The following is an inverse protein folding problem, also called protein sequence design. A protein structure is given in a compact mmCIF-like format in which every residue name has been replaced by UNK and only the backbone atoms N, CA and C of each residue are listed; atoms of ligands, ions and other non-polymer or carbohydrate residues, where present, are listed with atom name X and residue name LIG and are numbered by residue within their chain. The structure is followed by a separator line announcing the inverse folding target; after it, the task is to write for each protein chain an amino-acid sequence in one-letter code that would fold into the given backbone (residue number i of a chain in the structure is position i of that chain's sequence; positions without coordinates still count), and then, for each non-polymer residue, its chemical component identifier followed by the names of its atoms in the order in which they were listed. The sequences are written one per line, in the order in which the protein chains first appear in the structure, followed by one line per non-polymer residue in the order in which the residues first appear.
data_IF_412504411577
#
_entry.id   IF_412504411577
#
_cell.length_a   1.000
_cell.length_b   1.000
_cell.length_c   1.000
_cell.angle_alpha   90.00
_cell.angle_beta   90.00
_cell.angle_gamma   90.00
#
_symmetry.space_group_name_H-M   'P 1'
#
loop_
_entity.id
_entity.type
_entity.pdbx_description
1 polymer ?
#
# COMPACT_ATOMS: atom_id res chain seq x y z
N UNK A 1 -0.03 -1.08 -11.16
CA UNK A 1 1.60 -1.48 -10.90
C UNK A 1 2.06 -1.15 -9.35
N UNK A 2 1.54 -0.05 -8.87
CA UNK A 2 1.62 1.09 -7.70
C UNK A 2 1.67 0.00 -5.91
N UNK A 3 0.83 -1.16 -6.49
CA UNK A 3 0.96 -1.75 -5.17
C UNK A 3 1.58 -3.30 -5.39
N UNK A 4 2.94 -3.24 -6.15
CA UNK A 4 3.47 -4.40 -6.59
C UNK A 4 4.65 -4.26 -5.11
N UNK A 5 5.07 -5.75 -4.39
CA UNK A 5 5.67 -5.98 -3.75
C UNK A 5 6.91 -4.70 -3.32
N UNK A 6 7.24 -4.73 -2.38
CA UNK A 6 8.87 -3.47 -2.31
C UNK A 6 8.97 -2.28 -3.56
N UNK A 7 8.06 -1.71 -4.05
CA UNK A 7 8.43 -0.81 -4.89
C UNK A 7 8.49 0.49 -3.78
N UNK A 8 7.94 0.60 -3.03
CA UNK A 8 8.17 2.28 -2.71
C UNK A 8 8.64 2.22 -1.24
N UNK A 9 9.87 3.07 -0.94
CA UNK A 9 10.08 3.66 0.49
C UNK A 9 9.83 4.36 1.59
N UNK A 10 8.67 5.59 0.92
CA UNK A 10 7.90 6.57 1.55
C UNK A 10 6.92 6.86 0.86
N UNK A 11 5.82 7.08 1.62
CA UNK A 11 4.37 7.32 1.16
C UNK A 11 4.40 8.19 0.27
N UNK A 12 5.06 9.80 0.61
CA UNK A 12 5.60 11.16 -0.09
C UNK A 12 6.13 10.80 -1.54
N UNK A 13 7.30 9.97 -1.72
CA UNK A 13 7.98 9.62 -3.14
C UNK A 13 6.89 8.85 -3.67
N UNK A 14 6.35 7.65 -3.08
CA UNK A 14 5.39 6.77 -3.50
C UNK A 14 4.54 7.50 -4.39
N UNK A 15 3.88 8.41 -3.83
CA UNK A 15 2.84 9.57 -4.25
C UNK A 15 2.98 10.17 -5.59
N UNK A 16 3.83 10.48 -5.09
CA UNK A 16 4.46 11.41 -6.53
C UNK A 16 4.94 10.24 -7.68
N UNK A 17 4.92 9.66 -7.82
CA UNK A 17 5.50 8.24 -8.66
C UNK A 17 4.25 7.40 -8.96
N UNK A 18 3.19 7.54 -8.46
CA UNK A 18 1.96 7.33 -8.66
C UNK A 18 1.44 8.25 -10.09
N UNK A 19 0.99 9.39 -9.24
CA UNK A 19 0.49 10.67 -10.06
C UNK A 19 1.31 10.47 -11.36
N UNK A 20 2.57 9.92 -11.65
CA UNK A 20 3.12 10.18 -13.33
C UNK A 20 2.84 9.08 -13.51
N UNK A 21 3.23 7.83 -12.94
CA UNK A 21 2.08 6.56 -13.57
C UNK A 21 1.17 6.94 -14.68
N UNK A 22 -0.28 7.05 -13.73
CA UNK A 22 -1.48 7.36 -14.16
C UNK A 22 -1.54 8.35 -14.97
N UNK A 23 -0.47 9.76 -15.31
CA UNK A 23 -0.20 10.61 -16.57
C UNK A 23 -0.12 9.86 -17.86
N UNK A 24 1.10 8.56 -17.62
CA UNK A 24 1.62 8.10 -18.76
C UNK A 24 0.82 7.24 -18.97
N UNK A 25 0.19 6.06 -17.95
CA UNK A 25 -0.24 5.09 -18.61
C UNK A 25 -1.56 5.05 -18.26
N UNK A 26 -2.52 5.67 -16.83
CA UNK A 26 -3.83 5.23 -16.45
C UNK A 26 -4.66 6.21 -16.79
N UNK A 27 -5.33 7.30 -17.95
CA UNK A 27 -5.90 8.18 -17.94
C UNK A 27 -6.97 7.39 -18.67
N UNK A 28 -6.78 6.21 -19.74
CA UNK A 28 -7.79 5.49 -20.47
C UNK A 28 -8.37 5.21 -19.60
N UNK A 29 -7.79 4.24 -18.64
CA UNK A 29 -8.82 3.79 -17.04
C UNK A 29 -9.64 4.55 -16.06
N UNK A 30 -9.55 6.04 -16.43
CA UNK A 30 -10.30 6.52 -15.59
C UNK A 30 -11.26 7.99 -16.21
N UNK A 31 -11.47 7.43 -17.72
CA UNK A 31 -12.91 8.36 -18.67
C UNK A 31 -13.90 8.42 -17.74
N UNK A 32 -14.21 9.27 -18.12
CA UNK A 32 -15.34 9.64 -17.21
C UNK A 32 -14.99 10.75 -15.97
N UNK A 33 -13.87 10.41 -15.17
CA UNK A 33 -13.44 11.34 -14.08
C UNK A 33 -12.43 12.14 -14.16
N UNK A 34 -12.43 13.18 -13.50
CA UNK A 34 -11.87 14.25 -13.14
C UNK A 34 -10.57 13.59 -11.90
N UNK A 35 -9.62 13.03 -12.17
CA UNK A 35 -8.69 12.78 -11.46
C UNK A 35 -7.96 14.38 -10.48
N UNK A 36 -8.02 14.00 -9.42
CA UNK A 36 -7.37 15.10 -8.74
C UNK A 36 -6.21 14.67 -7.55
N UNK A 37 -5.98 13.49 -7.45
CA UNK A 37 -4.92 12.94 -7.07
C UNK A 37 -5.09 11.81 -7.17
N UNK A 38 -3.59 10.86 -6.74
CA UNK A 38 -3.21 9.37 -6.87
C UNK A 38 -2.22 9.44 -5.85
N UNK A 39 -3.03 8.81 -4.63
CA UNK A 39 -1.34 8.55 -3.87
C UNK A 39 -1.42 7.10 -3.00
N UNK A 40 -0.60 6.53 -2.17
CA UNK A 40 -0.22 5.80 -1.43
C UNK A 40 -0.56 5.90 0.54
N UNK A 41 -0.36 4.87 0.74
CA UNK A 41 0.06 4.75 2.17
C UNK A 41 1.38 4.55 2.76
N UNK A 42 1.63 4.88 3.91
CA UNK A 42 2.86 4.61 4.45
C UNK A 42 3.09 3.01 4.39
N UNK A 43 4.22 2.74 5.04
CA UNK A 43 4.80 1.09 4.57
C UNK A 43 3.87 0.39 5.19
N UNK A 44 3.04 -0.47 4.56
CA UNK A 44 2.90 -1.44 5.05
C UNK A 44 2.97 -2.53 5.70
N UNK A 45 3.16 -2.52 7.24
CA UNK A 45 3.11 -3.83 8.09
C UNK A 45 2.04 -4.98 8.35
N UNK A 46 3.32 -5.50 8.96
CA UNK A 46 2.48 -6.83 9.07
C UNK A 46 2.02 -7.12 10.96
N UNK A 47 1.29 -7.45 11.16
CA UNK A 47 0.23 -7.62 12.92
C UNK A 47 -0.51 -8.57 12.15
N UNK A 48 -0.41 -9.88 13.91
CA UNK A 48 -0.82 -10.82 14.10
C UNK A 48 -1.11 -11.02 15.26
N UNK A 49 -1.91 -12.31 16.07
CA UNK A 49 -2.20 -12.69 17.07
C UNK A 49 -1.63 -14.19 17.98
N UNK A 50 -0.82 -14.46 16.66
CA UNK A 50 0.10 -16.19 16.30
C UNK A 50 1.60 -16.14 17.25
N UNK A 51 2.26 -15.10 16.95
CA UNK A 51 3.34 -15.39 16.74
C UNK A 51 4.21 -14.42 16.37
N UNK A 52 5.62 -13.73 16.50
CA UNK A 52 6.50 -12.86 15.96
C UNK A 52 6.99 -13.61 14.35
N UNK A 53 6.60 -12.85 13.57
CA UNK A 53 6.91 -12.65 12.02
C UNK A 53 8.77 -12.19 11.05
N UNK A 54 9.39 -12.69 11.70
CA UNK A 54 10.78 -12.23 11.18
C UNK A 54 10.99 -12.77 9.84
N UNK A 55 11.19 -14.34 9.18
CA UNK A 55 11.02 -15.10 8.20
C UNK A 55 10.04 -15.47 7.80
N UNK A 56 9.96 -16.03 5.82
CA UNK A 56 9.00 -16.22 5.39
C UNK A 56 8.12 -17.16 6.01
N UNK A 57 9.04 -17.96 6.33
CA UNK A 57 8.73 -19.37 7.28
C UNK A 57 7.54 -19.50 8.56
N UNK A 58 7.46 -18.06 8.76
CA UNK A 58 6.80 -17.48 9.89
C UNK A 58 5.14 -17.30 9.01
N UNK A 59 5.21 -17.02 8.11
CA UNK A 59 3.72 -16.80 7.86
C UNK A 59 2.85 -18.07 7.61
N UNK A 60 3.46 -19.68 7.74
CA UNK A 60 3.50 -20.75 7.33
C UNK A 60 1.87 -20.93 7.87
N UNK A 61 0.35 -21.62 7.56
CA UNK A 61 0.06 -21.65 8.50
C UNK A 61 -1.15 -20.34 9.32
N UNK A 62 -1.08 -19.12 8.53
CA UNK A 62 -1.39 -18.24 9.24
C UNK A 62 -2.99 -17.86 7.83
N UNK A 63 -4.04 -17.81 8.21
CA UNK A 63 -4.86 -16.67 7.69
C UNK A 63 -4.81 -15.29 7.97
N UNK A 64 -4.48 -14.27 6.65
CA UNK A 64 -3.66 -12.94 7.21
C UNK A 64 -4.80 -12.07 6.02
N UNK A 65 -5.53 -11.45 6.33
CA UNK A 65 -6.22 -9.99 5.94
C UNK A 65 -5.13 -9.49 4.96
N UNK A 66 -5.95 -9.42 3.74
CA UNK A 66 -5.52 -8.49 2.80
C UNK A 66 -5.75 -7.80 2.04
N UNK A 67 -5.74 -6.16 1.38
CA UNK A 67 -6.55 -5.47 1.00
C UNK A 67 -7.00 -5.53 -0.27
N UNK A 68 -6.51 -5.70 -1.09
CA UNK A 68 -6.43 -5.73 -2.79
C UNK A 68 -5.89 -7.30 -3.48
N UNK A 69 -6.25 -7.42 -4.46
CA UNK A 69 -6.23 -8.44 -5.47
C UNK A 69 -4.49 -8.84 -5.50
N UNK A 70 -3.28 -7.92 -5.42
CA UNK A 70 -2.30 -7.78 -5.44
C UNK A 70 -1.38 -8.46 -4.16
N UNK A 71 -2.32 -7.84 -3.04
CA UNK A 71 -1.64 -8.10 -1.99
C UNK A 71 -1.96 -9.48 -1.06
N UNK A 72 -2.94 -10.04 -1.87
CA UNK A 72 -3.57 -11.06 -1.69
C UNK A 72 -2.74 -12.51 -2.40
N UNK A 73 -2.22 -11.90 -3.26
CA UNK A 73 -1.17 -12.68 -4.18
C UNK A 73 0.45 -12.51 -3.47
N UNK A 74 0.53 -11.66 -3.04
CA UNK A 74 1.81 -11.30 -1.78
C UNK A 74 1.97 -12.12 -0.71
N UNK A 75 0.50 -12.28 -0.05
CA UNK A 75 0.64 -13.23 1.10
C UNK A 75 -0.21 -14.31 0.77
N UNK A 76 -0.27 -15.34 -0.59
CA UNK A 76 -0.15 -16.08 -0.72
C UNK A 76 1.40 -16.80 -1.44
N UNK A 77 2.19 -15.94 -1.86
CA UNK A 77 3.49 -16.20 -2.31
C UNK A 77 4.05 -16.72 -0.99
N UNK A 78 4.10 -15.60 0.08
CA UNK A 78 4.64 -15.22 1.52
C UNK A 78 3.94 -17.14 2.21
N UNK A 79 3.43 -17.59 1.88
CA UNK A 79 3.13 -18.99 2.66
C UNK A 79 1.37 -19.24 3.10
N UNK A 80 0.82 -17.79 3.66
CA UNK A 80 -0.29 -17.82 4.33
C UNK A 80 -1.29 -17.97 3.29
N UNK A 81 -2.53 -18.32 4.16
CA UNK A 81 -3.73 -18.12 3.42
C UNK A 81 -4.79 -16.41 3.23
N UNK A 82 -4.35 -16.34 2.28
CA UNK A 82 -4.83 -14.47 2.17
C UNK A 82 -6.36 -14.75 2.11
N UNK A 83 -7.29 -13.45 2.86
CA UNK A 83 -8.49 -13.49 3.10
C UNK A 83 -9.01 -12.16 3.01
N UNK A 84 -9.21 -11.80 1.62
CA UNK A 84 -9.58 -10.80 1.14
C UNK A 84 -11.06 -9.87 1.71
N UNK A 85 -11.01 -8.84 2.00
CA UNK A 85 -12.17 -8.34 2.92
C UNK A 85 -11.93 -6.71 3.24
N UNK A 86 -12.96 -5.83 3.15
CA UNK A 86 -12.92 -4.35 2.75
C UNK A 86 -12.20 -3.70 4.45
N UNK A 87 -11.89 -3.08 4.23
CA UNK A 87 -11.41 -2.88 5.85
C UNK A 87 -11.84 -2.39 6.92
N UNK A 88 -13.09 -1.68 7.01
CA UNK A 88 -14.43 -1.89 7.79
C UNK A 88 -14.58 -3.37 8.72
N UNK A 89 -14.49 -4.65 7.97
CA UNK A 89 -14.78 -5.72 8.65
C UNK A 89 -13.94 -6.48 8.95
N UNK A 90 -12.57 -5.81 9.14
CA UNK A 90 -11.05 -6.16 10.27
C UNK A 90 -11.16 -6.37 11.23
N UNK A 91 -11.77 -5.40 12.08
CA UNK A 91 -11.94 -5.56 13.27
C UNK A 91 -12.52 -7.17 13.80
N UNK A 92 -13.65 -7.24 13.66
CA UNK A 92 -14.55 -8.07 13.61
C UNK A 92 -13.92 -9.41 13.08
N UNK A 93 -13.20 -9.96 12.02
CA UNK A 93 -12.88 -10.72 11.88
C UNK A 93 -11.60 -10.98 12.95
N UNK A 94 -10.73 -9.99 12.96
CA UNK A 94 -9.70 -10.48 14.20
C UNK A 94 -10.32 -10.80 15.22
N UNK A 95 -11.32 -10.11 15.72
CA UNK A 95 -11.71 -10.62 17.46
C UNK A 95 -12.67 -12.06 17.38
N UNK A 96 -12.94 -12.02 15.92
CA UNK A 96 -13.48 -13.74 15.99
C UNK A 96 -12.71 -14.73 15.42
N UNK A 97 -11.54 -14.32 15.40
CA UNK A 97 -10.77 -15.27 14.95
C UNK A 97 -10.80 -15.67 13.34
N UNK A 98 -11.38 -15.27 12.68
CA UNK A 98 -11.87 -15.45 11.05
C UNK A 98 -10.32 -15.45 10.51
N UNK A 99 -9.35 -14.63 11.07
CA UNK A 99 -8.41 -13.98 10.25
C UNK A 99 -7.22 -13.84 12.01
N UNK A 100 -5.90 -14.86 11.79
CA UNK A 100 -4.90 -14.75 12.93
C UNK A 100 -4.03 -13.25 12.53
N UNK A 101 -4.30 -12.33 11.42
CA UNK A 101 -3.89 -11.02 11.55
C UNK A 101 -3.69 -10.80 9.92
N UNK A 102 -3.27 -9.44 9.66
CA UNK A 102 -3.40 -8.65 8.41
C UNK A 102 -2.08 -7.87 8.22
N UNK A 103 -2.38 -7.30 7.42
CA UNK A 103 -1.03 -6.55 6.48
C UNK A 103 -1.81 -4.74 6.40
N UNK A 104 -1.46 -3.95 7.02
CA UNK A 104 -1.83 -2.26 7.11
C UNK A 104 -0.69 -1.51 8.04
N UNK A 105 -1.06 -0.22 7.00
CA UNK A 105 -0.25 0.77 7.41
C UNK A 105 -0.01 1.09 8.76
N UNK A 106 0.74 1.95 9.42
CA UNK A 106 0.17 2.32 10.86
C UNK A 106 -0.79 2.96 11.14
N UNK A 107 -1.28 4.07 10.52
CA UNK A 107 -2.31 5.30 10.83
C UNK A 107 -3.37 4.05 11.32
N UNK A 108 -3.64 3.45 10.17
CA UNK A 108 -5.06 2.52 10.11
C UNK A 108 -5.60 2.06 11.56
N UNK A 109 -3.98 1.43 12.17
CA UNK A 109 -4.14 0.29 13.26
C UNK A 109 -4.66 0.58 14.08
N UNK A 110 -4.81 2.32 15.03
CA UNK A 110 -4.95 2.79 15.94
C UNK A 110 -6.49 3.36 15.75
N UNK A 111 -6.63 3.78 14.58
CA UNK A 111 -7.96 4.21 13.86
C UNK A 111 -9.12 3.49 14.22
N UNK A 112 -9.01 1.97 13.81
CA UNK A 112 -9.84 0.77 13.54
C UNK A 112 -9.62 0.03 15.01
N UNK A 113 -8.60 0.97 16.25
CA UNK A 113 -8.40 -0.03 17.75
C UNK A 113 -7.96 -1.14 17.55
N UNK A 114 -7.19 -1.37 16.26
CA UNK A 114 -7.17 -3.08 16.08
C UNK A 114 -5.51 -3.03 17.18
N UNK A 115 -4.66 -2.10 17.23
CA UNK A 115 -3.74 -2.12 18.35
C UNK A 115 -3.93 -2.65 19.57
N UNK A 116 -5.44 -2.37 20.34
CA UNK A 116 -6.11 -3.32 21.24
C UNK A 116 -6.17 -4.70 21.07
N UNK A 117 -6.48 -5.17 20.26
CA UNK A 117 -6.62 -6.81 19.36
C UNK A 117 -5.51 -7.52 18.94
N UNK A 118 -4.38 -6.74 18.72
CA UNK A 118 -3.10 -6.96 18.02
C UNK A 118 -2.00 -7.31 18.84
N UNK A 119 -1.41 -8.40 18.97
CA UNK A 119 -0.07 -8.45 19.90
C UNK A 119 1.25 -8.31 19.21
N UNK A 120 1.27 -9.15 18.13
CA UNK A 120 2.82 -8.84 17.44
C UNK A 120 2.48 -8.18 16.21
N UNK A 121 3.98 -7.42 15.89
CA UNK A 121 3.83 -6.27 14.91
C UNK A 121 5.02 -6.42 14.08
N UNK A 122 5.32 -6.74 13.14
CA UNK A 122 6.82 -7.15 12.22
C UNK A 122 6.80 -6.00 10.93
N UNK A 123 8.13 -5.46 11.57
CA UNK A 123 8.74 -4.40 10.32
C UNK A 123 9.33 -4.28 9.35
N UNK A 124 9.32 -4.16 8.17
CA UNK A 124 10.91 -3.32 7.52
C UNK A 124 11.28 -2.44 7.50
N UNK A 125 12.08 -2.16 8.16
CA UNK A 125 12.69 -0.80 8.57
C UNK A 125 13.25 0.19 7.14
N UNK A 126 13.64 1.54 6.98
CA UNK A 126 14.31 1.98 6.26
C UNK A 126 16.13 1.05 6.42
N UNK A 127 17.16 1.61 5.47
CA UNK A 127 16.65 2.13 4.09
C UNK A 127 15.88 0.90 3.35
N UNK A 128 15.42 0.32 3.50
CA UNK A 128 14.52 -0.79 2.69
C UNK A 128 13.45 -0.67 2.19
N UNK A 129 12.63 -0.70 0.95
CA UNK A 129 11.20 -0.58 0.82
C UNK A 129 10.53 -1.58 1.74
N UNK A 130 9.24 -1.03 1.80
CA UNK A 130 7.94 -1.57 2.07
C UNK A 130 7.89 -2.99 1.80
N UNK A 131 7.08 -3.45 2.71
CA UNK A 131 6.66 -4.75 1.79
C UNK A 131 5.42 -4.77 0.76
N UNK A 132 4.96 -3.45 0.89
CA UNK A 132 3.53 -3.07 0.25
C UNK A 132 3.24 -1.85 0.49
N UNK A 133 2.10 -1.28 -0.63
CA UNK A 133 1.90 -0.09 -0.18
C UNK A 133 0.15 -0.48 -0.90
N UNK A 134 -0.85 0.24 -0.86
CA UNK A 134 -2.18 0.45 -1.55
C UNK A 134 -2.61 2.06 -2.27
N UNK A 135 -2.39 1.91 -3.34
CA UNK A 135 -3.21 3.07 -4.27
C UNK A 135 -4.32 3.68 -4.52
N UNK A 136 -4.69 4.78 -3.49
CA UNK A 136 -5.79 4.94 -3.39
C UNK A 136 -5.67 6.59 -4.63
N UNK A 137 -7.10 6.52 -5.10
CA UNK A 137 -7.33 7.97 -5.92
C UNK A 137 -8.11 8.94 -5.55
N UNK A 138 -8.33 10.31 -5.79
CA UNK A 138 -9.66 11.28 -5.43
C UNK A 138 -9.79 11.75 -6.64
N UNK A 139 -10.88 11.28 -6.80
CA UNK A 139 -11.32 11.87 -8.23
C UNK A 139 -12.80 12.46 -8.06
N UNK A 140 -13.15 13.43 -9.15
CA UNK A 140 -14.89 13.57 -9.09
C UNK A 140 -15.08 13.19 -10.82
N UNK A 141 -16.47 13.44 -10.88
CA UNK A 141 -17.06 12.99 -12.02
C UNK A 141 -16.94 13.97 -12.71
N UNK A 142 -16.61 13.63 -14.14
CA UNK A 142 -15.99 15.02 -15.16
C UNK A 142 -17.30 15.55 -15.52
N UNK A 143 -18.42 14.91 -15.94
CA UNK A 143 -19.51 16.19 -16.33
C UNK A 143 -19.65 17.00 -15.15
N UNK A 144 -19.27 17.10 -13.50
CA UNK A 144 -19.36 17.96 -12.65
C UNK A 144 -18.39 18.97 -12.63
N UNK A 145 -17.41 18.41 -13.08
CA UNK A 145 -16.25 19.33 -13.29
C UNK A 145 -16.53 20.10 -14.52
N UNK A 146 -16.72 19.84 -15.42
CA UNK A 146 -17.64 20.16 -17.00
C UNK A 146 -18.54 21.27 -16.62
N UNK A 147 -18.90 21.16 -15.63
CA UNK A 147 -20.50 22.39 -15.57
C UNK A 147 -19.77 23.62 -14.26
N UNK A 148 -18.50 23.03 -13.67
CA UNK A 148 -17.87 24.59 -13.07
C UNK A 148 -17.13 25.36 -13.92
N UNK A 149 -17.93 26.78 -13.26
CA UNK A 149 -16.92 27.80 -13.66
C UNK A 149 -15.59 28.16 -14.32
N UNK A 150 -14.67 28.82 -14.98
CA UNK A 150 -13.62 28.97 -15.15
C UNK A 150 -12.36 29.38 -13.73
N UNK A 151 -13.16 30.00 -13.34
CA UNK A 151 -12.44 30.27 -11.96
C UNK A 151 -12.89 29.34 -10.99
N UNK A 152 -14.07 28.28 -10.61
CA UNK A 152 -13.83 27.37 -10.44
C UNK A 152 -13.05 26.04 -10.69
N UNK A 153 -13.35 26.24 -12.02
CA UNK A 153 -11.82 24.93 -12.30
C UNK A 153 -10.51 25.08 -12.48
N UNK A 154 -10.10 26.73 -12.25
CA UNK A 154 -8.48 27.29 -12.31
C UNK A 154 -8.46 26.86 -10.09
N UNK A 155 -9.36 26.91 -9.38
CA UNK A 155 -9.24 26.89 -8.03
C UNK A 155 -8.99 24.89 -8.30
N UNK A 156 -9.75 24.01 -8.63
CA UNK A 156 -9.56 22.74 -8.77
C UNK A 156 -8.14 22.42 -9.13
N UNK A 157 -7.97 22.50 -10.17
CA UNK A 157 -6.74 22.45 -11.29
C UNK A 157 -5.31 23.17 -10.16
N UNK A 158 -5.15 23.66 -9.69
CA UNK A 158 -4.23 23.99 -8.60
C UNK A 158 -4.05 23.42 -7.57
N UNK A 159 -5.06 23.14 -6.65
CA UNK A 159 -5.08 22.21 -6.09
C UNK A 159 -5.22 20.60 -6.35
N UNK A 160 -4.77 20.35 -7.01
CA UNK A 160 -4.47 18.99 -7.61
C UNK A 160 -3.18 18.29 -8.11
N UNK A 161 -3.22 16.88 -8.82
CA UNK A 161 -1.72 16.72 -9.28
C UNK A 161 -0.82 16.11 -8.64
N UNK A 162 0.36 16.30 -8.87
CA UNK A 162 1.59 15.46 -8.65
C UNK A 162 1.62 16.64 -7.29
N UNK A 163 1.58 17.34 -6.57
CA UNK A 163 1.58 18.09 -5.15
C UNK A 163 1.04 17.98 -4.28
N UNK A 164 -0.52 17.83 -5.21
CA UNK A 164 -1.68 17.46 -3.92
C UNK A 164 -1.33 15.88 -3.18
N UNK A 165 -1.10 15.08 -4.00
CA UNK A 165 -0.75 13.41 -4.14
C UNK A 165 0.40 13.64 -3.02
N UNK A 166 1.63 14.03 -3.38
CA UNK A 166 2.50 14.16 -2.56
C UNK A 166 2.32 14.65 -1.01
N UNK A 167 1.47 15.56 -1.22
CA UNK A 167 0.86 16.10 0.11
C UNK A 167 0.19 15.31 1.05
N UNK A 168 -0.57 14.25 0.80
CA UNK A 168 -1.56 13.16 1.11
C UNK A 168 -0.59 12.34 1.66
N UNK A 169 0.49 11.84 0.38
CA UNK A 169 1.73 11.11 1.33
C UNK A 169 2.42 10.81 2.18
N UNK A 170 2.97 12.80 2.33
CA UNK A 170 3.80 13.26 3.67
C UNK A 170 3.05 13.28 4.86
N UNK A 171 1.22 13.08 4.84
CA UNK A 171 0.42 12.86 5.99
C UNK A 171 0.71 11.66 6.72
N UNK A 172 0.38 11.07 5.10
CA UNK A 172 0.77 9.01 5.97
C UNK A 172 1.95 9.37 6.49
N UNK A 173 3.39 9.82 6.01
CA UNK A 173 4.55 9.20 6.78
C UNK A 173 4.41 9.96 7.91
N UNK A 174 3.91 10.90 8.10
CA UNK A 174 4.35 11.85 9.27
C UNK A 174 3.12 11.49 10.31
N UNK A 175 1.56 10.57 9.94
CA UNK A 175 0.84 10.28 10.56
C UNK A 175 1.50 8.93 11.38
N UNK A 176 2.10 7.72 10.83
CA UNK A 176 2.84 6.81 10.96
C UNK A 176 3.50 6.54 12.53
N UNK A 177 4.34 7.11 12.87
CA UNK A 177 4.80 7.44 14.27
C UNK A 177 4.20 7.67 15.39
N UNK A 178 2.96 8.22 15.25
CA UNK A 178 2.36 8.56 16.84
C UNK A 178 1.33 7.18 16.33
N UNK A 179 0.93 6.66 15.62
CA UNK A 179 0.05 5.57 15.37
C UNK A 179 1.00 4.52 16.03
N UNK A 180 1.85 4.23 15.69
CA UNK A 180 3.04 2.98 16.20
C UNK A 180 3.07 3.26 17.57
N UNK A 181 3.40 4.21 17.92
CA UNK A 181 3.53 4.71 19.44
C UNK A 181 2.20 4.16 20.35
N UNK A 182 1.17 4.47 19.82
CA UNK A 182 0.46 4.05 20.37
C UNK A 182 0.11 2.46 20.55
N UNK A 183 0.22 1.54 19.80
CA UNK A 183 0.47 0.32 20.07
C UNK A 183 1.72 -0.08 20.83
N UNK A 184 2.75 0.55 20.98
CA UNK A 184 4.02 0.58 21.70
C UNK A 184 3.68 0.82 23.10
N UNK A 185 2.91 1.63 24.21
CA UNK A 185 2.50 2.05 24.94
C UNK A 185 1.68 0.96 25.17
N UNK A 186 0.80 0.34 24.84
CA UNK A 186 -0.08 -0.74 24.99
C UNK A 186 0.81 -2.11 25.45
N UNK A 187 2.10 -2.27 25.38
CA UNK A 187 2.50 -3.61 25.30
C UNK A 187 2.69 -4.27 24.18
N UNK A 188 2.16 -3.88 23.19
CA UNK A 188 2.73 -5.06 22.12
C UNK A 188 3.80 -5.25 21.79
N UNK A 189 4.03 -6.05 21.27
CA UNK A 189 5.15 -6.82 20.76
C UNK A 189 5.81 -6.65 18.90
N UNK A 190 6.84 -6.18 18.93
CA UNK A 190 7.48 -5.23 17.72
C UNK A 190 8.93 -6.02 17.09
N UNK A 191 8.31 -6.68 15.55
CA UNK A 191 9.94 -7.41 15.48
C UNK A 191 10.32 -6.79 14.30
N UNK A 192 11.71 -6.24 14.05
CA UNK A 192 12.14 -5.87 12.79
C UNK A 192 13.01 -7.28 11.82
N UNK A 193 11.93 -7.19 10.83
CA UNK A 193 12.44 -8.11 10.06
C UNK A 193 14.34 -7.64 9.57
N UNK A 194 15.08 -8.47 9.41
CA UNK A 194 16.36 -7.77 9.02
C UNK A 194 16.51 -7.76 7.71
N UNK A 195 17.68 -7.48 7.37
CA UNK A 195 17.92 -7.60 5.74
C UNK A 195 18.15 -8.38 5.05
N UNK A 196 18.90 -9.37 5.61
CA UNK A 196 19.34 -10.75 4.78
C UNK A 196 17.56 -11.43 4.84
N UNK A 197 16.81 -11.27 5.64
CA UNK A 197 15.50 -11.73 6.03
C UNK A 197 14.43 -10.82 4.60
N UNK A 198 14.76 -9.78 4.74
CA UNK A 198 14.27 -9.16 3.60
C UNK A 198 14.33 -9.78 1.86
N UNK A 199 15.46 -10.03 1.92
CA UNK A 199 15.86 -10.87 0.40
C UNK A 199 14.95 -11.82 0.58
N UNK A 200 15.26 -12.91 1.34
CA UNK A 200 13.81 -14.05 0.84
C UNK A 200 12.27 -13.66 1.20
N UNK A 201 11.94 -12.54 1.54
CA UNK A 201 10.73 -11.72 1.06
C UNK A 201 10.50 -11.10 -0.29
N UNK A 202 11.81 -11.19 -0.61
CA UNK A 202 11.75 -10.46 -1.97
C UNK A 202 11.72 -11.14 -3.26
N UNK A 203 12.59 -12.22 -3.20
CA UNK A 203 12.38 -13.60 -3.96
C UNK A 203 10.90 -14.21 -3.62
N UNK A 204 10.70 -14.64 -2.53
CA UNK A 204 9.24 -15.28 -2.50
C UNK A 204 8.24 -14.82 -2.69
N UNK A 205 8.26 -12.83 -2.93
CA UNK A 205 7.25 -12.52 -3.96
C UNK A 205 7.50 -12.22 -5.50
N UNK A 206 8.65 -11.88 -5.56
CA UNK A 206 9.33 -12.18 -7.07
C UNK A 206 7.89 -12.42 -8.10
N UNK A 207 7.77 -13.53 -7.99
CA UNK A 207 6.63 -13.81 -8.95
C UNK A 207 5.54 -13.12 -9.08
N UNK A 208 4.77 -12.30 -8.01
CA UNK A 208 3.81 -11.21 -8.49
C UNK A 208 3.91 -10.31 -9.19
N UNK A 209 5.52 -9.78 -9.14
CA UNK A 209 5.33 -8.55 -10.22
C UNK A 209 5.37 -9.63 -11.50
N UNK A 210 6.03 -10.46 -12.03
CA UNK A 210 6.02 -11.39 -13.38
C UNK A 210 5.13 -11.70 -13.82
N UNK A 211 3.91 -12.02 -12.80
CA UNK A 211 2.06 -12.33 -13.44
C UNK A 211 1.46 -11.50 -13.43
N UNK A 212 1.85 -10.08 -12.73
CA UNK A 212 1.45 -8.64 -12.69
C UNK A 212 1.65 -8.62 -14.37
N UNK A 213 3.00 -8.54 -14.79
CA UNK A 213 3.48 -7.91 -15.96
C UNK A 213 2.29 -8.83 -17.12
N UNK A 214 3.03 -10.27 -16.95
CA UNK A 214 1.87 -11.02 -18.11
C UNK A 214 0.18 -10.30 -18.05
N UNK A 215 -0.47 -10.21 -16.83
CA UNK A 215 -1.48 -10.36 -17.03
C UNK A 215 -1.81 -9.01 -17.57
N UNK A 216 -1.02 -7.79 -17.29
CA UNK A 216 -1.08 -6.51 -17.66
C UNK A 216 -0.98 -6.17 -19.56
N UNK A 217 -0.52 -6.97 -19.98
CA UNK A 217 0.28 -6.76 -21.07
C UNK A 217 -0.78 -8.26 -22.00
N UNK A 218 -1.63 -9.00 -21.24
CA UNK A 218 -2.66 -10.07 -22.24
C UNK A 218 -3.84 -8.39 -22.04
N UNK A 219 -3.76 -7.64 -21.36
CA UNK A 219 -4.74 -6.37 -21.83
C UNK A 219 -4.33 -5.30 -22.80
N UNK A 220 -3.23 -5.30 -23.26
CA UNK A 220 -3.17 -4.51 -23.78
C UNK A 220 -1.71 -3.23 -24.11
N UNK A 221 -1.60 -3.10 -22.56
CA UNK A 221 -0.24 -1.97 -21.45
C UNK A 221 1.17 -3.08 -22.19
N UNK A 222 2.17 -2.00 -21.93
CA UNK A 222 3.37 -2.39 -22.08
C UNK A 222 3.18 -3.05 -20.47
N UNK A 223 3.27 -3.57 -19.99
CA UNK A 223 3.68 -4.37 -18.54
C UNK A 223 4.92 -3.96 -18.04
N UNK A 224 6.22 -4.53 -19.14
CA UNK A 224 7.11 -4.10 -18.63
C UNK A 224 8.21 -2.32 -18.21
N UNK A 225 7.56 -2.30 -19.63
CA UNK A 225 7.31 -0.32 -19.69
C UNK A 225 7.16 0.39 -18.20
N UNK A 226 5.81 -0.23 -17.85
CA UNK A 226 5.24 0.24 -16.60
C UNK A 226 5.84 -0.26 -15.47
N UNK A 227 6.37 -1.33 -15.14
CA UNK A 227 6.76 -1.82 -13.74
C UNK A 227 8.50 -1.17 -13.95
N UNK A 228 8.93 -0.92 -14.88
CA UNK A 228 10.60 -0.31 -15.47
C UNK A 228 10.14 1.69 -14.73
N UNK A 229 9.20 1.85 -14.82
CA UNK A 229 8.98 3.12 -14.63
C UNK A 229 8.27 3.80 -13.67
N UNK A 230 7.67 2.81 -12.73
CA UNK A 230 7.18 2.89 -11.58
C UNK A 230 8.14 2.42 -10.25
N UNK A 231 9.29 1.65 -10.87
CA UNK A 231 10.63 1.38 -10.12
C UNK A 231 11.51 2.67 -10.23
N UNK A 232 11.84 3.07 -11.41
CA UNK A 232 12.65 4.20 -11.21
C UNK A 232 11.91 4.93 -10.41
N UNK A 233 10.85 5.88 -11.15
CA UNK A 233 9.61 6.96 -10.57
C UNK A 233 10.14 6.87 -9.28
N UNK A 234 9.78 5.90 -8.35
CA UNK A 234 9.79 5.82 -7.14
C UNK A 234 11.01 5.76 -6.23
N UNK A 235 11.95 5.30 -7.31
CA UNK A 235 13.39 5.31 -6.63
C UNK A 235 13.96 6.96 -6.73
N UNK A 236 13.51 7.43 -7.66
CA UNK A 236 14.19 9.28 -8.08
C UNK A 236 13.31 10.11 -6.66
N UNK A 237 12.37 9.25 -6.57
CA UNK A 237 11.12 10.52 -5.45
C UNK A 237 11.38 9.91 -3.96
N UNK A 238 11.89 8.75 -3.69
CA UNK A 238 12.59 8.61 -2.64
C UNK A 238 13.10 9.22 -1.47
N UNK A 239 12.53 9.17 -0.26
CA UNK A 239 13.70 10.31 0.68
C UNK A 239 14.44 9.19 1.45
#
# INVERSE_FOLDING_TARGET
VMELPFLTKDAEGGSRAAWEIYQKYGQKDFAGLKALAFHVHDRGQIHNNKRPITKVADFKGLKMRAPTRLTNKMIAALGATPVAMPMPQTPDAVSKGVVDGYVLPWEVVPTMKLHEMTKYHSEINPPQPGLYTTLFTIAMNQAKYDSLTPEQKKVIDANSGVDFSAAIGKAWDESAPAARKQAQDRGNQFNTIGAAEVEGFQKATARVATDWVKEVTAKGYDGKAMLHDAQTLSAQYAK
#
